data_IF_630645203203
#
_entry.id   IF_630645203203
#
_cell.length_a   1.000
_cell.length_b   1.000
_cell.length_c   1.000
_cell.angle_alpha   90.00
_cell.angle_beta   90.00
_cell.angle_gamma   90.00
#
_symmetry.space_group_name_H-M   'P 1'
#
loop_
_entity.id
_entity.type
_entity.pdbx_description
1 polymer ?
#
# COMPACT_ATOMS: atom_id res chain seq x y z
N UNK A 1 -17.41 -21.15 -4.22
CA UNK A 1 -15.82 -21.28 -4.97
C UNK A 1 -15.87 -21.08 -6.25
N UNK A 2 -16.86 -21.56 -7.37
CA UNK A 2 -16.88 -20.83 -8.45
C UNK A 2 -16.83 -19.86 -8.77
N UNK A 3 -17.94 -19.44 -8.37
CA UNK A 3 -18.30 -17.71 -8.20
C UNK A 3 -17.59 -16.96 -7.87
N UNK A 4 -16.92 -16.87 -7.16
CA UNK A 4 -15.62 -15.91 -6.78
C UNK A 4 -14.34 -15.48 -7.25
N UNK A 5 -13.98 -17.07 -7.96
CA UNK A 5 -13.34 -17.13 -8.87
C UNK A 5 -13.32 -16.44 -9.60
N UNK A 6 -15.08 -16.16 -10.37
CA UNK A 6 -15.09 -15.51 -11.49
C UNK A 6 -14.80 -14.02 -11.17
N UNK A 7 -15.71 -14.08 -9.91
CA UNK A 7 -15.69 -12.10 -9.44
C UNK A 7 -14.54 -11.51 -9.51
N UNK A 8 -13.29 -12.43 -8.98
CA UNK A 8 -11.75 -12.09 -8.80
C UNK A 8 -11.45 -11.65 -10.10
N UNK A 9 -11.32 -13.05 -11.14
CA UNK A 9 -10.76 -12.52 -12.81
C UNK A 9 -11.25 -11.40 -13.10
N UNK A 10 -12.78 -11.28 -12.78
CA UNK A 10 -13.29 -10.53 -13.84
C UNK A 10 -12.89 -9.07 -13.17
N UNK A 11 -12.64 -8.72 -12.02
CA UNK A 11 -12.19 -7.33 -11.71
C UNK A 11 -10.92 -7.25 -12.05
N UNK A 12 -9.74 -7.94 -12.14
CA UNK A 12 -8.41 -8.23 -12.63
C UNK A 12 -9.02 -7.81 -14.37
N UNK A 13 -9.46 -8.30 -14.66
CA UNK A 13 -9.78 -7.95 -16.25
C UNK A 13 -10.12 -6.92 -16.44
N UNK A 14 -10.58 -6.44 -15.36
CA UNK A 14 -11.34 -4.69 -15.31
C UNK A 14 -10.16 -3.59 -15.51
N UNK A 15 -9.62 -4.45 -14.05
CA UNK A 15 -8.36 -3.30 -14.13
C UNK A 15 -7.53 -3.16 -15.17
N UNK A 16 -7.44 -4.02 -15.94
CA UNK A 16 -6.11 -4.17 -17.18
C UNK A 16 -6.84 -3.28 -18.37
N UNK A 17 -7.98 -3.52 -18.26
CA UNK A 17 -9.10 -2.53 -19.26
C UNK A 17 -8.93 -0.96 -19.20
N UNK A 18 -9.00 -1.25 -18.07
CA UNK A 18 -8.62 0.19 -17.24
C UNK A 18 -7.38 1.10 -17.56
N UNK A 19 -6.48 -0.02 -17.59
CA UNK A 19 -5.20 0.31 -17.60
C UNK A 19 -4.14 0.54 -15.91
N UNK A 20 -4.75 0.22 -14.93
CA UNK A 20 -4.68 0.52 -13.88
C UNK A 20 -3.79 -0.94 -13.49
N UNK A 21 -3.96 -2.28 -13.95
CA UNK A 21 -2.95 -3.09 -14.07
C UNK A 21 -2.52 -3.02 -15.35
N UNK A 22 -1.05 -3.70 -15.22
CA UNK A 22 0.08 -3.35 -16.92
C UNK A 22 1.11 -4.27 -16.68
N UNK A 23 1.31 -5.18 -15.57
CA UNK A 23 2.40 -6.09 -15.68
C UNK A 23 1.58 -7.59 -15.04
N UNK A 24 1.98 -8.71 -15.73
CA UNK A 24 1.66 -9.80 -15.30
C UNK A 24 2.17 -9.92 -13.69
N UNK A 25 3.38 -9.40 -13.51
CA UNK A 25 3.95 -9.99 -11.70
C UNK A 25 2.49 -8.97 -11.03
N UNK A 26 1.93 -7.51 -11.04
CA UNK A 26 1.48 -7.30 -10.09
C UNK A 26 -0.63 -8.31 -10.24
N UNK A 27 -0.68 -8.46 -11.52
CA UNK A 27 -1.70 -9.48 -11.92
C UNK A 27 -1.63 -10.66 -10.74
N UNK A 28 -0.87 -11.25 -11.17
CA UNK A 28 -0.44 -12.90 -10.50
C UNK A 28 -0.12 -12.49 -8.80
N UNK A 29 -0.08 -11.23 -8.49
CA UNK A 29 0.21 -10.98 -7.24
C UNK A 29 -1.78 -10.98 -6.38
N UNK A 30 -2.34 -10.05 -7.34
CA UNK A 30 -3.34 -9.81 -6.89
C UNK A 30 -4.35 -11.24 -7.03
N UNK A 31 -4.04 -12.05 -7.90
CA UNK A 31 -4.53 -13.15 -7.92
C UNK A 31 -4.02 -14.28 -7.16
N UNK A 32 -3.20 -13.98 -6.43
CA UNK A 32 -2.83 -14.95 -5.24
C UNK A 32 -3.24 -14.69 -4.01
N UNK A 33 -3.77 -13.41 -3.92
CA UNK A 33 -4.11 -12.55 -2.59
C UNK A 33 -5.61 -12.43 -2.70
N UNK A 34 -6.60 -13.55 -1.72
CA UNK A 34 -7.94 -13.22 -1.88
C UNK A 34 -8.22 -11.54 -1.02
N UNK A 35 -9.23 -11.03 -1.76
CA UNK A 35 -9.23 -9.88 -1.23
C UNK A 35 -10.16 -9.68 -0.31
N UNK A 36 -11.30 -10.75 -0.49
CA UNK A 36 -12.06 -11.06 0.68
C UNK A 36 -11.58 -11.38 2.36
N UNK A 37 -10.38 -12.26 2.65
CA UNK A 37 -9.67 -11.86 3.47
C UNK A 37 -9.42 -11.02 4.67
N UNK A 38 -9.25 -9.79 3.82
CA UNK A 38 -9.50 -8.75 4.40
C UNK A 38 -10.15 -7.49 4.50
N UNK A 39 -11.60 -8.16 4.36
CA UNK A 39 -12.75 -7.35 4.37
C UNK A 39 -13.37 -7.96 5.40
N UNK A 40 -14.47 -6.73 5.93
CA UNK A 40 -15.50 -7.56 7.15
C UNK A 40 -16.46 -8.63 6.50
N UNK A 41 -16.54 -9.94 7.19
CA UNK A 41 -17.55 -10.71 6.61
C UNK A 41 -19.14 -10.21 5.89
N UNK A 42 -19.50 -8.88 6.49
CA UNK A 42 -20.51 -8.25 6.16
C UNK A 42 -20.41 -8.20 5.06
N UNK A 43 -19.14 -7.22 4.31
CA UNK A 43 -18.79 -6.84 2.89
C UNK A 43 -18.15 -7.71 1.77
N UNK A 44 -18.45 -9.17 2.04
CA UNK A 44 -17.51 -9.95 1.16
C UNK A 44 -17.88 -9.86 0.08
N UNK A 45 -19.42 -9.56 -0.21
CA UNK A 45 -19.90 -9.50 -1.64
C UNK A 45 -19.86 -8.33 -1.85
N UNK A 46 -18.60 -7.53 -1.69
CA UNK A 46 -18.55 -6.17 -2.18
C UNK A 46 -16.69 -6.69 -2.40
N UNK A 47 -16.35 -7.17 -2.47
CA UNK A 47 -14.56 -7.99 -2.19
C UNK A 47 -14.09 -7.75 -3.50
N UNK A 48 -14.81 -7.93 -4.29
CA UNK A 48 -14.25 -7.83 -5.78
C UNK A 48 -15.00 -6.76 -6.45
N UNK A 49 -15.71 -5.85 -5.85
CA UNK A 49 -15.97 -4.60 -6.60
C UNK A 49 -15.08 -3.48 -6.53
N UNK A 50 -14.54 -2.86 -7.50
CA UNK A 50 -13.67 -1.51 -7.67
C UNK A 50 -14.27 -0.29 -6.54
N UNK A 51 -13.98 -0.60 -5.23
CA UNK A 51 -14.26 0.39 -4.02
C UNK A 51 -13.27 0.10 -2.98
N UNK A 52 -13.59 1.20 -2.17
CA UNK A 52 -12.56 1.54 -1.30
C UNK A 52 -13.68 0.66 -0.05
N UNK A 53 -13.40 -0.08 1.04
CA UNK A 53 -14.65 -1.04 1.94
C UNK A 53 -13.93 0.02 3.56
N UNK A 54 -14.85 0.05 4.42
CA UNK A 54 -14.35 0.17 6.08
C UNK A 54 -13.53 -0.79 6.71
N UNK A 55 -12.61 -0.57 7.38
CA UNK A 55 -11.91 -1.45 8.19
C UNK A 55 -12.00 -1.10 9.46
N UNK A 56 -12.71 -0.22 10.39
CA UNK A 56 -12.83 0.68 11.37
C UNK A 56 -11.79 1.72 11.34
N UNK A 57 -11.80 2.04 12.67
CA UNK A 57 -11.32 3.48 13.16
C UNK A 57 -11.24 4.78 12.25
N UNK A 58 -12.12 5.22 11.13
CA UNK A 58 -12.79 5.43 10.25
C UNK A 58 -11.32 5.41 8.96
N UNK A 59 -11.02 4.16 9.31
CA UNK A 59 -9.70 3.65 7.60
C UNK A 59 -10.60 2.91 6.80
N UNK A 60 -9.87 2.76 5.51
CA UNK A 60 -10.24 1.74 4.64
C UNK A 60 -9.13 1.07 3.80
N UNK A 61 -9.88 -0.31 3.67
CA UNK A 61 -9.44 -0.71 3.02
C UNK A 61 -9.36 -0.34 1.23
N UNK A 62 -7.82 -0.07 0.79
CA UNK A 62 -8.12 0.79 -0.52
C UNK A 62 -8.54 -0.02 -1.87
N UNK A 63 -9.36 0.63 -2.53
CA UNK A 63 -10.23 0.31 -4.25
C UNK A 63 -8.71 -0.63 -4.80
N UNK A 64 -9.46 -1.54 -5.37
CA UNK A 64 -8.67 -2.73 -5.94
C UNK A 64 -7.43 -1.86 -7.18
N UNK A 65 -8.33 -1.06 -7.99
CA UNK A 65 -7.23 0.00 -8.79
C UNK A 65 -6.31 0.89 -8.34
N UNK A 66 -6.63 1.24 -6.88
CA UNK A 66 -5.00 1.99 -6.20
C UNK A 66 -4.77 0.76 -6.17
N UNK A 67 -4.51 -0.10 -5.28
CA UNK A 67 -3.47 -1.03 -4.94
C UNK A 67 -2.69 -1.28 -6.36
N UNK A 68 -3.22 -1.96 -7.30
CA UNK A 68 -2.69 -2.20 -8.56
C UNK A 68 -1.55 -1.14 -8.72
N UNK A 69 -2.53 0.22 -8.95
CA UNK A 69 -1.88 1.36 -9.43
C UNK A 69 -0.40 1.92 -8.58
N UNK A 70 -0.78 1.74 -7.65
CA UNK A 70 0.64 1.95 -6.36
C UNK A 70 1.77 1.14 -6.88
N UNK A 71 1.26 0.07 -7.02
CA UNK A 71 2.87 -1.19 -7.24
C UNK A 71 2.73 -1.22 -8.79
N UNK A 72 2.31 -0.59 -9.72
CA UNK A 72 2.39 -0.38 -10.68
C UNK A 72 3.92 0.62 -10.82
N UNK A 73 3.87 1.96 -9.82
CA UNK A 73 4.50 2.35 -10.32
C UNK A 73 5.58 2.36 -9.25
N UNK A 74 5.31 2.04 -8.38
CA UNK A 74 6.50 0.98 -7.62
C UNK A 74 7.51 0.15 -8.17
N UNK A 75 7.02 -0.72 -9.40
CA UNK A 75 7.96 -1.07 -9.82
C UNK A 75 8.56 -2.55 -8.74
N UNK A 76 8.24 -3.09 -7.70
CA UNK A 76 9.02 -3.97 -7.09
C UNK A 76 9.53 -5.25 -7.36
N UNK A 77 10.52 -5.69 -7.17
CA UNK A 77 11.22 -6.75 -7.77
C UNK A 77 11.62 -7.62 -6.26
N UNK A 78 11.57 -9.20 -6.48
CA UNK A 78 11.87 -10.01 -5.84
C UNK A 78 12.94 -10.14 -4.52
N UNK A 79 14.18 -8.98 -4.76
CA UNK A 79 15.14 -8.64 -4.30
C UNK A 79 14.81 -7.66 -3.56
N UNK A 80 13.57 -7.08 -3.80
CA UNK A 80 13.74 -5.59 -2.82
C UNK A 80 13.30 -5.99 -1.57
N UNK A 81 13.55 -4.90 -0.57
CA UNK A 81 12.80 -4.52 0.94
C UNK A 81 12.13 -3.44 0.63
N UNK A 82 10.79 -3.58 1.42
CA UNK A 82 9.82 -2.88 1.22
C UNK A 82 9.59 -2.58 2.76
N UNK A 83 9.10 -0.83 2.55
CA UNK A 83 8.32 -0.11 3.64
C UNK A 83 7.15 0.18 3.17
N UNK A 84 5.89 -0.33 4.13
CA UNK A 84 4.86 0.02 3.66
C UNK A 84 4.40 1.12 4.83
N UNK A 85 3.53 2.02 4.79
CA UNK A 85 3.01 2.80 6.13
C UNK A 85 1.77 3.18 5.98
N UNK A 86 0.83 2.34 6.90
CA UNK A 86 -0.60 2.21 6.50
C UNK A 86 -0.97 0.53 6.63
N UNK A 87 -0.46 -0.13 7.57
CA UNK A 87 -1.04 -1.54 6.93
C UNK A 87 -2.67 -1.61 6.99
N UNK A 88 -3.10 -0.89 7.60
CA UNK A 88 -4.85 -1.12 7.91
C UNK A 88 -5.08 -2.43 8.22
N UNK A 89 -5.68 -3.25 7.31
CA UNK A 89 -6.22 -4.69 7.03
C UNK A 89 -4.90 -5.43 6.73
N UNK A 90 -3.83 -5.09 6.07
CA UNK A 90 -3.03 -5.96 5.75
C UNK A 90 -2.96 -6.42 4.04
N UNK A 91 -3.84 -5.75 3.43
CA UNK A 91 -3.87 -6.72 2.21
C UNK A 91 -2.73 -5.97 1.25
N UNK A 92 -2.38 -4.71 1.32
CA UNK A 92 -2.01 -3.93 0.42
C UNK A 92 -0.49 -4.75 0.53
N UNK A 93 0.36 -5.13 1.83
CA UNK A 93 1.74 -5.42 2.27
C UNK A 93 1.34 -7.05 1.89
N UNK A 94 0.00 -7.90 1.64
CA UNK A 94 -0.17 -9.08 1.22
C UNK A 94 0.42 -9.43 0.15
N UNK A 95 -0.35 -8.07 -0.87
CA UNK A 95 -0.21 -8.35 -2.38
C UNK A 95 1.21 -7.83 -2.71
N UNK A 96 1.94 -7.20 -2.11
CA UNK A 96 3.38 -6.47 -1.96
C UNK A 96 4.62 -7.49 -1.73
N UNK A 97 3.96 -8.53 -1.04
CA UNK A 97 4.76 -9.68 -0.01
C UNK A 97 5.05 -10.86 -1.14
N UNK A 98 4.32 -10.55 -2.08
CA UNK A 98 4.09 -11.68 -3.45
C UNK A 98 5.09 -11.16 -3.97
N UNK A 99 6.16 -10.13 -4.14
CA UNK A 99 6.88 -9.53 -5.55
C UNK A 99 7.87 -8.97 -5.01
N UNK A 100 8.47 -8.92 -3.56
CA UNK A 100 9.33 -8.28 -3.14
C UNK A 100 10.10 -9.61 -2.08
N UNK A 101 11.12 -9.52 -1.68
CA UNK A 101 11.84 -10.67 -0.49
C UNK A 101 11.17 -10.27 1.00
N UNK A 102 11.21 -8.90 1.45
CA UNK A 102 10.69 -8.40 2.31
C UNK A 102 9.42 -7.17 2.57
N UNK A 103 8.71 -7.19 3.18
CA UNK A 103 7.89 -6.28 3.60
C UNK A 103 7.73 -6.03 5.02
N UNK A 104 8.31 -4.70 5.49
CA UNK A 104 8.18 -4.35 7.00
C UNK A 104 6.57 -3.07 6.94
N UNK A 105 5.77 -3.58 7.58
CA UNK A 105 4.36 -2.59 7.51
C UNK A 105 4.28 -2.34 8.85
N UNK A 106 3.91 -0.62 8.74
CA UNK A 106 3.95 0.31 9.63
C UNK A 106 2.30 0.61 10.71
N UNK A 107 1.41 0.19 10.87
CA UNK A 107 0.20 1.10 11.87
C UNK A 107 0.19 1.42 12.99
N UNK A 108 -0.35 2.72 12.78
CA UNK A 108 -0.45 3.35 14.36
C UNK A 108 -1.76 3.32 15.34
N UNK A 109 -2.73 2.52 14.54
CA UNK A 109 -4.10 2.49 15.00
C UNK A 109 -3.80 1.24 15.59
N UNK A 110 -3.87 0.71 17.11
CA UNK A 110 -3.38 -0.48 18.00
C UNK A 110 -4.74 -2.03 17.30
N UNK A 111 -5.99 -1.15 17.05
CA UNK A 111 -6.72 -2.07 16.68
C UNK A 111 -6.44 -2.57 15.37
N UNK A 112 -6.17 -2.12 14.39
CA UNK A 112 -5.75 -1.85 12.82
C UNK A 112 -4.72 -3.04 12.70
N UNK A 113 -3.18 -2.82 14.05
CA UNK A 113 -2.17 -2.99 14.11
C UNK A 113 -2.37 -4.76 14.41
N UNK A 114 -3.76 -5.22 15.21
CA UNK A 114 -4.32 -6.24 15.78
C UNK A 114 -4.73 -7.08 14.47
N UNK A 115 -5.42 -6.61 13.75
CA UNK A 115 -6.12 -7.11 12.40
C UNK A 115 -5.15 -7.23 11.50
N UNK A 116 -4.38 -6.49 11.35
CA UNK A 116 -3.18 -6.76 9.93
C UNK A 116 -2.36 -8.04 10.63
N UNK A 117 -1.77 -7.96 11.84
CA UNK A 117 -1.18 -8.92 12.39
C UNK A 117 -1.89 -10.85 12.38
N UNK A 118 -3.55 -10.38 12.63
CA UNK A 118 -4.22 -11.80 12.08
C UNK A 118 -4.62 -12.13 11.10
N UNK A 119 -4.83 -10.98 10.17
CA UNK A 119 -4.63 -11.36 8.55
C UNK A 119 -3.65 -11.70 7.89
N UNK A 120 -2.13 -11.12 8.40
CA UNK A 120 -0.83 -11.72 7.76
C UNK A 120 -0.18 -13.09 8.42
N UNK A 121 -1.18 -13.67 9.25
CA UNK A 121 -0.69 -15.37 9.99
C UNK A 121 -0.31 -15.33 8.65
N UNK A 122 0.54 -16.21 8.27
CA UNK A 122 1.35 -17.36 7.12
C UNK A 122 1.78 -15.96 5.86
N UNK A 123 1.75 -14.68 5.81
CA UNK A 123 2.91 -14.29 5.18
C UNK A 123 4.48 -14.02 5.88
N UNK A 124 5.10 -15.08 5.59
CA UNK A 124 6.37 -15.01 6.50
C UNK A 124 7.50 -13.95 6.34
N UNK A 125 7.25 -13.20 4.74
CA UNK A 125 7.85 -12.67 4.72
C UNK A 125 7.62 -11.20 5.19
N UNK A 126 6.60 -10.84 5.87
CA UNK A 126 5.61 -9.69 6.02
C UNK A 126 6.30 -9.41 7.73
N UNK A 127 6.38 -8.34 7.76
CA UNK A 127 6.90 -7.99 9.95
C UNK A 127 5.46 -6.69 10.09
N UNK A 128 4.37 -6.89 10.72
CA UNK A 128 3.77 -5.73 11.31
C UNK A 128 4.06 -5.06 12.35
N UNK A 129 4.11 -3.89 12.09
CA UNK A 129 4.87 -3.11 13.51
C UNK A 129 3.89 -1.67 14.07
N UNK A 130 3.84 -1.71 15.34
CA UNK A 130 2.68 -0.54 15.89
C UNK A 130 3.55 0.65 15.98
N UNK A 131 3.05 1.56 15.40
CA UNK A 131 4.12 2.84 15.69
C UNK A 131 3.37 4.04 14.58
N UNK A 132 4.45 5.43 14.94
CA UNK A 132 4.24 6.60 13.43
C UNK A 132 5.17 6.21 12.67
N UNK A 133 4.50 6.03 11.10
CA UNK A 133 4.76 5.79 10.27
C UNK A 133 5.40 6.99 9.57
N UNK A 134 5.16 7.82 10.12
CA UNK A 134 5.29 9.12 9.44
C UNK A 134 7.03 9.37 9.63
N UNK A 135 7.45 8.44 10.43
CA UNK A 135 9.23 8.36 10.88
C UNK A 135 10.22 7.27 10.41
N UNK A 136 9.14 6.51 9.77
CA UNK A 136 9.74 5.32 8.70
C UNK A 136 9.48 4.11 9.89
N UNK A 137 10.67 3.57 9.62
CA UNK A 137 11.41 2.50 10.33
C UNK A 137 13.26 2.27 10.27
N UNK A 138 13.98 3.08 10.75
CA UNK A 138 15.36 3.10 10.22
C UNK A 138 15.93 1.55 10.71
N UNK A 139 15.76 0.73 11.68
CA UNK A 139 16.11 -0.23 12.27
C UNK A 139 16.66 -1.39 10.63
N UNK A 140 15.61 -1.08 9.59
CA UNK A 140 15.88 -2.49 8.80
C UNK A 140 15.97 -1.36 7.31
N UNK A 141 16.47 0.48 7.32
CA UNK A 141 17.22 1.14 6.22
C UNK A 141 18.62 0.64 5.95
N UNK A 142 19.07 0.65 4.42
CA UNK A 142 17.59 1.66 3.75
C UNK A 142 16.65 0.57 2.73
N UNK A 143 15.53 1.25 2.10
CA UNK A 143 14.87 0.05 1.74
C UNK A 143 15.04 0.53 0.14
N UNK A 144 14.50 -0.41 -0.85
CA UNK A 144 14.71 -0.32 -1.81
C UNK A 144 12.84 0.07 -2.54
N UNK A 145 12.27 -0.52 -1.80
CA UNK A 145 10.18 0.14 -2.23
C UNK A 145 9.88 0.83 -0.52
N UNK A 146 9.73 1.69 -0.96
CA UNK A 146 8.44 2.73 0.42
C UNK A 146 6.64 2.68 -0.56
N UNK A 147 6.15 2.36 0.31
CA UNK A 147 4.59 2.69 -0.08
C UNK A 147 4.08 3.29 0.57
N UNK A 148 2.77 4.55 0.33
CA UNK A 148 2.49 5.32 1.46
C UNK A 148 0.94 4.78 1.52
N UNK A 149 0.16 4.64 2.22
CA UNK A 149 -1.34 4.03 2.13
C UNK A 149 -2.07 4.91 2.66
N UNK A 150 -1.54 6.11 3.02
CA UNK A 150 -2.21 7.06 3.34
C UNK A 150 -2.07 8.55 2.75
N UNK A 151 -2.94 9.82 3.07
CA UNK A 151 -2.48 10.52 2.22
C UNK A 151 -1.39 11.88 3.57
N UNK A 152 -0.53 12.71 2.87
CA UNK A 152 0.28 13.07 4.04
C UNK A 152 0.26 14.53 3.04
N UNK A 153 0.62 15.76 4.05
CA UNK A 153 0.74 17.21 3.51
C UNK A 153 2.05 17.62 2.80
N UNK A 154 3.00 17.06 3.12
CA UNK A 154 4.47 16.91 2.37
C UNK A 154 4.82 15.03 2.53
N UNK A 155 5.82 15.25 1.14
CA UNK A 155 6.49 13.95 1.27
C UNK A 155 7.76 14.03 3.07
N UNK A 156 7.60 12.70 4.42
CA UNK A 156 8.37 13.41 5.23
C UNK A 156 9.31 12.79 4.96
N UNK A 157 10.55 14.00 5.22
CA UNK A 157 11.64 13.70 5.00
C UNK A 157 12.64 12.36 5.66
N UNK A 158 12.37 11.64 6.74
CA UNK A 158 12.76 10.28 7.13
C UNK A 158 12.41 9.40 6.22
N UNK A 159 11.42 9.64 5.57
CA UNK A 159 10.75 8.56 4.44
C UNK A 159 12.50 8.53 3.08
N UNK A 160 12.65 9.81 2.46
CA UNK A 160 13.48 10.07 2.07
C UNK A 160 14.73 9.40 2.18
N UNK A 161 15.03 9.85 3.84
CA UNK A 161 16.54 9.08 4.21
C UNK A 161 16.58 7.63 4.69
N UNK A 162 15.36 7.28 4.50
CA UNK A 162 15.34 5.61 4.51
C UNK A 162 14.95 4.82 3.26
N UNK A 163 15.36 5.83 2.22
CA UNK A 163 15.08 5.41 0.64
C UNK A 163 16.33 5.18 0.05
N UNK A 164 16.86 3.95 0.16
CA UNK A 164 18.00 3.94 -1.04
C UNK A 164 18.35 4.68 -1.99
N UNK A 165 19.25 5.04 -2.26
CA UNK A 165 20.03 5.39 -4.04
C UNK A 165 19.58 4.69 -5.06
N UNK A 166 18.67 5.11 -5.76
CA UNK A 166 17.83 4.55 -6.99
C UNK A 166 16.35 3.75 -6.84
N UNK A 167 16.26 4.14 -5.37
CA UNK A 167 15.12 3.11 -4.36
C UNK A 167 13.89 4.25 -5.39
N UNK A 168 12.60 3.89 -5.30
CA UNK A 168 11.14 4.30 -5.17
C UNK A 168 10.49 4.18 -3.56
N UNK A 169 9.72 5.67 -4.16
CA UNK A 169 8.25 5.67 -3.11
C UNK A 169 7.03 6.13 -4.03
N UNK A 170 6.51 5.62 -3.03
CA UNK A 170 5.10 6.09 -3.87
C UNK A 170 4.17 6.59 -2.55
N UNK A 171 3.71 7.53 -2.73
CA UNK A 171 2.71 8.55 -1.67
C UNK A 171 1.95 9.46 -2.11
N UNK A 172 0.93 9.41 -1.32
CA UNK A 172 -0.39 10.41 -1.77
C UNK A 172 -0.03 11.76 -0.94
N UNK A 173 0.18 13.11 -1.44
CA UNK A 173 0.47 14.15 -1.45
C UNK A 173 -1.02 15.11 -1.57
N UNK A 174 -1.06 16.41 0.08
CA UNK A 174 -2.15 17.14 -0.97
C UNK A 174 -2.42 17.27 0.53
N UNK A 175 -3.76 17.82 0.16
CA UNK A 175 -4.71 18.13 1.14
C UNK A 175 -5.72 17.09 2.23
N UNK A 176 -6.27 17.20 2.91
CA UNK A 176 -7.01 15.78 4.36
C UNK A 176 -8.01 15.27 2.99
N UNK A 177 -8.47 15.61 1.76
CA UNK A 177 -9.67 15.45 1.38
C UNK A 177 -9.07 15.15 -0.15
N UNK A 178 -8.07 15.47 -1.08
CA UNK A 178 -7.66 15.34 -2.37
C UNK A 178 -6.04 15.20 -2.32
N UNK A 179 -5.04 14.51 -3.26
CA UNK A 179 -4.01 14.47 -2.77
C UNK A 179 -3.46 13.99 -4.51
N UNK A 180 -2.29 14.83 -5.06
CA UNK A 180 -1.88 13.25 -5.80
C UNK A 180 -0.82 12.65 -5.63
N UNK A 181 -1.07 11.41 -6.06
CA UNK A 181 0.12 10.13 -5.95
C UNK A 181 1.57 10.74 -6.51
N UNK A 182 2.66 11.12 -5.92
CA UNK A 182 3.58 11.26 -6.29
C UNK A 182 4.57 9.59 -6.28
N UNK A 183 5.17 9.67 -7.34
CA UNK A 183 6.20 9.06 -7.38
C UNK A 183 7.58 9.12 -7.29
N UNK A 184 8.81 9.01 -5.93
CA UNK A 184 9.69 9.57 -5.52
C UNK A 184 10.85 8.55 -5.98
N UNK A 185 11.76 9.30 -6.32
CA UNK A 185 13.05 8.52 -6.70
C UNK A 185 13.86 9.25 -6.11
N UNK A 186 14.77 8.45 -5.17
CA UNK A 186 16.16 8.71 -4.29
C UNK A 186 17.40 8.64 -5.30
N UNK A 187 17.68 9.55 -6.23
CA UNK A 187 18.93 10.00 -6.65
C UNK A 187 20.33 10.37 -6.35
N UNK A 188 21.49 10.27 -6.47
CA UNK A 188 22.84 10.20 -5.97
C UNK A 188 22.58 12.38 -5.55
N UNK A 189 21.93 12.83 -6.19
CA UNK A 189 21.96 14.31 -6.45
C UNK A 189 20.57 14.80 -5.50
N UNK A 190 19.90 14.22 -4.52
CA UNK A 190 18.71 14.66 -4.51
C UNK A 190 17.23 13.56 -5.01
N UNK A 191 16.10 14.18 -5.53
CA UNK A 191 14.89 13.02 -5.37
C UNK A 191 14.70 13.99 -6.74
N UNK A 192 13.62 13.15 -7.67
CA UNK A 192 13.30 13.06 -9.03
C UNK A 192 11.78 12.82 -8.48
N UNK A 193 10.75 13.50 -8.99
CA UNK A 193 9.16 13.05 -8.54
C UNK A 193 8.47 13.38 -9.55
N UNK A 194 7.49 12.35 -9.67
CA UNK A 194 6.68 11.87 -10.96
C UNK A 194 5.37 12.43 -10.37
N UNK A 195 4.32 12.99 -11.14
CA UNK A 195 2.95 13.39 -10.14
C UNK A 195 1.77 12.42 -10.88
N UNK A 196 0.68 11.98 -10.29
CA UNK A 196 -0.61 11.85 -11.03
C UNK A 196 -1.96 12.35 -10.10
N UNK A 197 -2.62 13.45 -10.66
CA UNK A 197 -3.64 14.20 -9.97
C UNK A 197 -4.78 13.16 -9.21
N UNK A 198 -5.27 13.50 -8.51
CA UNK A 198 -7.04 12.98 -8.33
C UNK A 198 -6.93 11.57 -7.33
N UNK A 199 -6.46 11.57 -6.72
CA UNK A 199 -6.20 10.35 -5.86
C UNK A 199 -6.75 11.24 -4.37
N UNK A 200 -7.86 9.71 -3.82
CA UNK A 200 -8.05 10.16 -2.87
C UNK A 200 -7.86 9.06 -1.22
N UNK A 201 -7.11 9.50 -0.13
CA UNK A 201 -7.06 8.13 0.77
C UNK A 201 -7.45 9.22 2.09
N UNK A 202 -7.29 8.40 3.16
CA UNK A 202 -7.30 9.02 4.61
C UNK A 202 -5.74 9.62 4.82
N UNK A 203 -5.98 10.38 5.99
CA UNK A 203 -5.15 11.23 6.19
C UNK A 203 -3.77 10.62 6.98
N UNK A 204 -2.81 10.65 6.68
CA UNK A 204 -1.33 10.15 7.44
C UNK A 204 -1.22 11.31 8.44
N UNK A 205 -1.61 10.54 9.92
CA UNK A 205 -1.44 11.26 11.36
C UNK A 205 -0.09 11.03 11.90
N UNK A 206 0.85 11.64 12.45
CA UNK A 206 2.06 11.55 12.81
C UNK A 206 3.17 13.02 12.71
N UNK A 207 3.79 12.73 13.39
CA UNK A 207 4.76 13.69 13.97
C UNK A 207 5.30 14.42 12.80
N UNK A 208 5.71 14.12 11.55
CA UNK A 208 6.19 14.18 10.35
C UNK A 208 4.80 14.24 9.01
N UNK A 209 3.69 14.42 9.82
CA UNK A 209 2.27 14.46 8.72
C UNK A 209 1.27 15.38 9.13
N UNK A 210 0.12 14.81 8.89
CA UNK A 210 -1.16 15.88 9.77
C UNK A 210 -1.22 15.78 11.13
N UNK A 211 -1.71 16.75 11.98
CA UNK A 211 -1.69 16.75 13.25
C UNK A 211 -3.40 16.07 13.85
N UNK A 212 -3.48 15.24 14.76
CA UNK A 212 -4.74 14.48 15.31
C UNK A 212 -5.51 15.66 15.32
#
# INVERSE_FOLDING_TARGET
>A
MGDDLQARKGLLDYLERGNYLRTAGVRTAMEEVDRRNFVKTSDNYLAYDDTPLTIGQGQTISAPHMVAMMLEELKPRKTDNLLEIGSGCGYHAAVASRMVSRVITIERFTYLYELACENLEGFDNVQVVNGDGSRGFVENSPYQKIMVTCGAPRVPPPLIDQLEVGGLMVIPVGGRVAQELLTVERTADGISVSRRPGVAFVPMIGVNAFED
#
